data_IF_320565589714
#
_entry.id   IF_320565589714
#
_cell.length_a   1.000
_cell.length_b   1.000
_cell.length_c   1.000
_cell.angle_alpha   90.00
_cell.angle_beta   90.00
_cell.angle_gamma   90.00
#
_symmetry.space_group_name_H-M   'P 1'
#
loop_
_entity.id
_entity.type
_entity.pdbx_description
1 polymer ?
#
# COMPACT_ATOMS: atom_id res chain seq x y z
N UNK A 1 22.44 -1.98 -13.38
CA UNK A 1 22.79 -3.58 -12.98
C UNK A 1 21.52 -4.31 -13.12
N UNK A 2 21.89 -5.44 -14.22
CA UNK A 2 20.69 -6.61 -14.23
C UNK A 2 20.56 -7.32 -13.42
N UNK A 3 19.43 -8.25 -13.36
CA UNK A 3 18.90 -9.21 -12.33
C UNK A 3 20.13 -10.08 -12.13
N UNK A 4 20.88 -10.46 -11.40
CA UNK A 4 21.92 -11.43 -11.12
C UNK A 4 20.90 -13.01 -11.28
N UNK A 5 21.90 -13.90 -11.38
CA UNK A 5 21.52 -15.82 -11.47
C UNK A 5 20.64 -15.98 -10.46
N UNK A 6 21.31 -15.66 -8.96
CA UNK A 6 20.83 -16.01 -7.75
C UNK A 6 19.46 -15.40 -8.09
N UNK A 7 19.49 -13.86 -7.91
CA UNK A 7 17.92 -13.55 -8.07
C UNK A 7 17.01 -13.92 -8.36
N UNK A 8 17.32 -14.33 -10.08
CA UNK A 8 15.95 -14.72 -10.94
C UNK A 8 16.09 -16.26 -10.58
N UNK A 9 16.90 -16.85 -9.78
CA UNK A 9 16.57 -18.43 -9.33
C UNK A 9 15.42 -17.95 -7.83
N UNK A 10 16.10 -17.09 -7.28
CA UNK A 10 14.71 -17.40 -6.05
C UNK A 10 14.12 -16.28 -6.70
N UNK A 11 13.63 -15.52 -7.56
CA UNK A 11 12.11 -15.29 -7.83
C UNK A 11 11.42 -16.51 -8.40
N UNK A 12 12.11 -16.88 -9.12
CA UNK A 12 11.35 -18.14 -9.71
C UNK A 12 10.87 -19.24 -9.16
N UNK A 13 11.98 -19.34 -7.82
CA UNK A 13 11.77 -20.92 -7.17
C UNK A 13 10.01 -20.36 -5.89
N UNK A 14 10.14 -18.97 -5.89
CA UNK A 14 8.78 -18.26 -5.22
C UNK A 14 7.77 -18.32 -6.32
N UNK A 15 8.02 -17.98 -7.19
CA UNK A 15 6.27 -17.83 -8.65
C UNK A 15 6.35 -19.33 -8.56
N UNK A 16 6.48 -20.60 -8.66
CA UNK A 16 6.74 -21.58 -9.36
C UNK A 16 6.25 -22.86 -8.02
N UNK A 17 6.31 -22.14 -6.57
CA UNK A 17 5.71 -22.84 -5.35
C UNK A 17 4.35 -22.68 -5.64
N UNK A 18 3.89 -21.85 -6.26
CA UNK A 18 1.90 -21.29 -6.51
C UNK A 18 1.37 -21.97 -7.59
N UNK A 19 0.01 -21.98 -7.84
CA UNK A 19 -0.76 -22.67 -8.67
C UNK A 19 -0.13 -22.31 -9.70
N UNK A 20 -0.59 -22.45 -10.76
CA UNK A 20 -0.35 -22.30 -12.51
C UNK A 20 -1.04 -20.77 -12.65
N UNK A 21 -0.45 -20.09 -13.85
CA UNK A 21 -1.03 -18.28 -14.06
C UNK A 21 -0.72 -17.96 -13.43
N UNK A 22 0.26 -18.09 -11.88
CA UNK A 22 0.77 -17.19 -11.18
C UNK A 22 2.08 -16.42 -11.59
N UNK A 23 1.37 -15.05 -11.56
CA UNK A 23 3.07 -14.17 -11.76
C UNK A 23 3.22 -12.99 -10.97
N UNK A 24 5.05 -13.00 -11.22
CA UNK A 24 5.74 -12.02 -10.36
C UNK A 24 6.22 -10.89 -11.58
N UNK A 25 6.14 -9.55 -10.98
CA UNK A 25 6.52 -8.30 -11.74
C UNK A 25 7.28 -8.08 -10.49
N UNK A 26 8.69 -7.75 -11.07
CA UNK A 26 9.93 -7.57 -10.29
C UNK A 26 10.45 -6.04 -10.62
N UNK A 27 10.39 -4.76 -9.75
CA UNK A 27 11.19 -3.85 -10.16
C UNK A 27 12.37 -3.87 -9.05
N UNK A 28 13.84 -3.98 -9.91
CA UNK A 28 15.01 -3.89 -8.96
C UNK A 28 15.49 -2.20 -9.02
N UNK A 29 16.27 -1.79 -7.88
CA UNK A 29 17.00 -0.40 -8.35
C UNK A 29 17.95 -0.35 -7.41
N UNK A 30 19.07 -0.22 -7.74
CA UNK A 30 20.50 0.03 -7.57
C UNK A 30 20.95 1.56 -7.94
N UNK A 31 21.53 2.39 -7.52
CA UNK A 31 22.42 3.28 -7.42
C UNK A 31 21.46 4.70 -8.40
N UNK A 32 19.97 4.43 -7.99
CA UNK A 32 19.36 5.09 -8.87
C UNK A 32 18.81 4.99 -10.02
N UNK A 33 19.38 3.86 -10.96
CA UNK A 33 18.85 3.12 -11.65
C UNK A 33 18.00 2.13 -11.65
N UNK A 34 17.36 1.48 -12.49
CA UNK A 34 16.07 0.58 -11.89
C UNK A 34 15.98 -0.72 -13.30
N UNK A 35 15.76 -1.65 -13.10
CA UNK A 35 15.69 -3.01 -14.13
C UNK A 35 14.27 -3.60 -14.10
N UNK A 36 14.01 -4.27 -14.84
CA UNK A 36 12.61 -5.13 -14.53
C UNK A 36 12.60 -6.40 -14.80
N UNK A 37 12.24 -7.55 -14.46
CA UNK A 37 12.54 -8.71 -14.35
C UNK A 37 10.78 -9.90 -14.42
N UNK A 38 9.75 -9.89 -15.09
CA UNK A 38 8.74 -10.99 -14.83
C UNK A 38 8.54 -12.14 -15.15
N UNK A 39 7.47 -12.78 -14.50
CA UNK A 39 7.87 -14.64 -14.76
C UNK A 39 6.67 -15.12 -14.39
N UNK A 40 6.58 -16.08 -15.49
CA UNK A 40 4.81 -16.81 -14.66
C UNK A 40 5.32 -18.23 -14.63
N UNK A 41 4.57 -18.55 -13.44
CA UNK A 41 4.41 -20.29 -13.51
C UNK A 41 3.60 -20.89 -14.38
N UNK A 42 4.50 -21.48 -15.38
CA UNK A 42 3.97 -22.16 -16.22
C UNK A 42 3.77 -23.31 -16.51
N UNK A 43 3.27 -24.26 -17.42
CA UNK A 43 3.53 -25.77 -17.25
C UNK A 43 4.53 -26.55 -16.92
N UNK A 44 6.13 -25.82 -17.80
CA UNK A 44 7.10 -26.45 -17.62
C UNK A 44 8.02 -25.78 -16.26
N UNK A 45 7.49 -25.07 -15.50
CA UNK A 45 8.17 -24.39 -14.32
C UNK A 45 7.96 -22.25 -14.81
N UNK A 46 8.55 -21.88 -14.65
CA UNK A 46 8.84 -20.40 -14.59
C UNK A 46 9.10 -20.17 -16.16
N UNK A 47 8.33 -19.29 -16.30
CA UNK A 47 8.55 -18.48 -17.99
C UNK A 47 8.30 -17.16 -17.86
N UNK A 48 9.34 -16.46 -18.68
CA UNK A 48 9.58 -15.12 -18.33
C UNK A 48 8.51 -14.24 -18.95
N UNK A 49 7.89 -13.28 -18.62
CA UNK A 49 6.71 -12.63 -19.27
C UNK A 49 6.95 -11.08 -18.87
N UNK A 50 6.60 -10.18 -20.39
CA UNK A 50 6.56 -8.97 -20.28
C UNK A 50 6.07 -7.87 -19.66
N UNK A 51 5.69 -8.57 -18.06
CA UNK A 51 4.36 -7.49 -17.38
C UNK A 51 4.68 -6.29 -16.76
N UNK A 52 6.04 -5.67 -16.96
CA UNK A 52 6.14 -4.33 -16.18
C UNK A 52 5.34 -3.34 -16.40
N UNK A 53 4.34 -3.48 -17.25
CA UNK A 53 3.24 -2.12 -17.90
C UNK A 53 1.48 -2.80 -17.24
N UNK A 54 1.78 -4.43 -16.68
CA UNK A 54 0.35 -4.95 -16.38
C UNK A 54 0.45 -4.58 -15.29
N UNK A 55 -1.28 -4.31 -15.08
CA UNK A 55 -1.57 -4.04 -13.65
C UNK A 55 -2.40 -4.91 -12.97
N UNK A 56 -1.74 -4.60 -11.69
CA UNK A 56 -2.40 -5.54 -10.17
C UNK A 56 -2.94 -4.36 -9.43
N UNK A 57 -3.82 -5.09 -8.32
CA UNK A 57 -4.01 -4.65 -7.26
C UNK A 57 -2.65 -4.68 -6.61
N UNK A 58 -2.48 -3.44 -5.76
CA UNK A 58 -1.02 -3.41 -5.01
C UNK A 58 -1.32 -3.14 -3.37
N UNK A 59 -3.24 -3.19 -2.98
CA UNK A 59 -3.31 -3.29 -1.90
C UNK A 59 -3.11 -2.24 -0.95
N UNK A 60 -2.58 -2.31 0.34
CA UNK A 60 -2.04 -1.77 0.97
C UNK A 60 -0.73 -0.62 1.06
N UNK A 61 -0.07 -0.73 -0.11
CA UNK A 61 1.19 -0.10 -0.58
C UNK A 61 -0.45 1.64 -1.27
N UNK A 62 -0.98 1.40 -1.10
CA UNK A 62 -2.23 2.10 -1.42
C UNK A 62 -2.10 3.58 -0.05
N UNK A 63 -1.98 2.78 0.93
CA UNK A 63 -1.68 3.76 2.14
C UNK A 63 -0.30 4.63 1.87
N UNK A 64 0.75 4.83 1.37
CA UNK A 64 1.73 5.45 0.45
C UNK A 64 1.44 6.38 -0.03
N UNK A 65 0.51 6.47 -0.96
CA UNK A 65 -0.49 7.09 -1.35
C UNK A 65 -1.13 8.30 -0.97
N UNK A 66 -1.95 7.58 -0.42
CA UNK A 66 -3.09 8.88 1.11
C UNK A 66 -1.68 9.18 1.94
N UNK A 67 -0.92 8.81 2.45
CA UNK A 67 0.27 9.56 3.24
C UNK A 67 0.67 10.62 2.39
N UNK A 68 1.26 10.35 0.98
CA UNK A 68 1.66 11.64 0.43
C UNK A 68 0.94 12.28 -0.05
N UNK A 69 -0.60 11.98 -0.51
CA UNK A 69 -1.45 13.46 -0.29
C UNK A 69 -1.82 14.30 0.95
N UNK A 70 -1.26 13.01 2.36
CA UNK A 70 -1.34 13.98 3.00
C UNK A 70 -0.23 15.18 3.29
N UNK A 71 1.10 14.34 3.10
CA UNK A 71 2.14 15.27 2.80
C UNK A 71 1.94 16.68 2.23
N UNK A 72 1.59 16.49 0.96
CA UNK A 72 1.87 17.22 0.25
C UNK A 72 0.37 18.66 0.75
N UNK A 73 -0.78 17.99 1.02
CA UNK A 73 -1.74 19.04 1.76
C UNK A 73 -1.42 19.78 2.92
N UNK A 74 -0.53 18.86 3.68
CA UNK A 74 0.67 19.63 4.72
C UNK A 74 1.31 20.79 4.43
N UNK A 75 2.11 20.12 3.57
CA UNK A 75 3.36 21.59 2.88
C UNK A 75 2.33 22.63 2.47
N UNK A 76 1.53 22.60 1.67
CA UNK A 76 0.23 23.04 1.64
C UNK A 76 -0.26 24.41 2.31
N UNK A 77 -0.24 23.85 3.38
CA UNK A 77 -1.06 24.60 4.49
C UNK A 77 -2.34 24.29 4.86
N UNK A 78 -3.12 23.24 3.64
CA UNK A 78 -4.02 22.77 4.12
C UNK A 78 -4.49 22.24 5.04
N UNK A 79 -3.43 21.42 5.83
CA UNK A 79 -3.98 20.58 6.72
C UNK A 79 -2.45 20.86 8.10
N UNK A 80 -3.12 20.56 9.19
CA UNK A 80 -1.68 20.60 10.40
C UNK A 80 -1.67 18.66 10.69
N UNK A 81 -0.69 18.41 10.34
CA UNK A 81 -0.77 17.14 10.58
C UNK A 81 -1.15 16.48 12.33
N UNK A 82 -0.96 17.54 13.55
CA UNK A 82 -1.24 16.99 14.72
C UNK A 82 -2.76 17.45 14.90
N UNK A 83 -3.37 18.55 14.08
CA UNK A 83 -4.92 18.64 14.10
C UNK A 83 -5.86 17.95 14.24
N UNK A 84 -6.90 17.49 14.83
CA UNK A 84 -7.82 17.14 14.41
C UNK A 84 -8.98 16.71 13.41
N UNK A 85 -8.76 15.91 12.82
CA UNK A 85 -9.72 15.53 11.68
C UNK A 85 -11.41 15.60 12.00
N UNK A 86 -11.92 16.37 12.81
CA UNK A 86 -13.43 16.00 13.26
C UNK A 86 -14.11 17.60 12.82
N UNK A 87 -13.26 18.52 12.59
CA UNK A 87 -13.76 19.95 12.47
C UNK A 87 -13.79 19.18 10.61
N UNK A 88 -13.46 18.19 9.56
CA UNK A 88 -13.80 17.86 8.56
C UNK A 88 -15.34 16.95 8.85
N UNK A 89 -15.62 16.35 9.36
CA UNK A 89 -16.73 15.62 9.31
C UNK A 89 -17.99 16.36 10.12
N UNK A 90 -19.35 16.01 9.52
CA UNK A 90 -20.43 16.62 9.50
C UNK A 90 -21.11 15.85 10.17
N UNK A 91 -20.22 15.20 11.64
CA UNK A 91 -20.40 14.43 12.60
C UNK A 91 -19.94 14.66 13.91
N UNK A 92 -20.28 14.63 14.87
CA UNK A 92 -19.40 14.30 16.03
C UNK A 92 -18.96 13.16 16.52
N UNK A 93 -17.28 12.68 16.61
CA UNK A 93 -17.06 11.73 16.89
C UNK A 93 -17.43 11.49 17.82
N UNK A 94 -18.00 10.49 18.43
CA UNK A 94 -18.40 9.44 19.90
C UNK A 94 -17.78 10.04 21.28
N UNK A 95 -18.12 9.92 22.33
CA UNK A 95 -17.55 10.49 23.33
C UNK A 95 -16.24 11.78 23.15
N UNK A 96 -16.57 13.07 22.15
CA UNK A 96 -15.66 13.70 21.82
C UNK A 96 -14.20 13.12 21.54
N UNK A 97 -13.69 12.58 21.15
CA UNK A 97 -12.80 11.65 20.92
C UNK A 97 -11.91 12.30 19.69
N UNK A 98 -10.91 12.98 19.85
CA UNK A 98 -9.82 13.74 18.92
C UNK A 98 -9.25 12.58 17.98
N UNK A 99 -9.00 12.73 16.64
CA UNK A 99 -8.26 12.11 16.20
C UNK A 99 -7.68 12.62 15.00
N UNK A 100 -6.07 12.77 15.02
CA UNK A 100 -5.24 13.84 14.29
C UNK A 100 -4.88 13.00 13.00
N UNK A 101 -4.79 13.69 11.89
CA UNK A 101 -4.39 12.68 10.32
C UNK A 101 -3.00 12.12 10.83
N UNK A 102 -1.86 12.48 11.47
CA UNK A 102 -0.63 12.19 11.99
C UNK A 102 -1.16 10.24 12.42
N UNK A 103 -2.08 10.38 13.06
CA UNK A 103 -2.35 9.24 13.85
C UNK A 103 -3.25 8.46 13.11
N UNK A 104 -4.25 8.93 11.75
CA UNK A 104 -4.35 7.74 11.10
C UNK A 104 -3.20 7.06 9.79
N UNK A 105 -2.44 8.28 9.88
CA UNK A 105 -1.29 7.58 8.89
C UNK A 105 -0.81 6.83 9.20
N UNK A 106 -0.07 7.04 10.37
CA UNK A 106 0.53 6.51 11.28
C UNK A 106 0.48 5.14 12.21
N UNK A 107 -0.85 4.76 12.30
CA UNK A 107 -1.89 3.64 12.85
C UNK A 107 -1.53 3.84 14.24
N UNK A 108 -1.58 4.60 14.77
CA UNK A 108 -1.70 5.26 16.33
C UNK A 108 -2.90 5.69 16.82
N UNK A 109 -3.92 6.46 15.89
CA UNK A 109 -5.36 6.47 16.72
C UNK A 109 -6.27 6.21 17.60
N UNK A 110 -5.79 4.66 17.38
CA UNK A 110 -6.48 3.69 18.32
C UNK A 110 -7.62 3.28 17.44
N UNK A 111 -7.70 3.43 16.37
CA UNK A 111 -8.95 3.02 15.56
C UNK A 111 -8.78 1.44 15.36
N UNK A 112 -9.80 0.49 15.51
CA UNK A 112 -9.63 -0.84 15.44
C UNK A 112 -9.34 -0.88 13.72
N UNK A 113 -8.80 -2.58 13.36
CA UNK A 113 -7.86 -2.85 12.46
C UNK A 113 -9.15 -2.21 11.19
N UNK A 114 -10.17 -2.89 11.23
CA UNK A 114 -11.62 -2.99 10.31
C UNK A 114 -13.00 -2.47 10.98
N UNK A 115 -13.77 -1.56 10.34
CA UNK A 115 -15.36 -1.04 10.87
C UNK A 115 -15.75 -2.51 11.21
N UNK A 116 -16.92 -2.54 12.21
CA UNK A 116 -17.53 -3.63 12.38
C UNK A 116 -18.61 -4.15 11.85
N UNK A 117 -18.87 -5.56 11.40
CA UNK A 117 -19.90 -6.18 10.50
C UNK A 117 -18.95 -6.36 9.80
N UNK A 118 -17.94 -5.46 9.02
CA UNK A 118 -17.08 -6.52 7.52
C UNK A 118 -16.71 -7.80 7.74
N UNK A 119 -15.95 -8.21 8.72
CA UNK A 119 -15.80 -9.29 9.26
C UNK A 119 -16.72 -10.74 8.50
N UNK A 120 -18.30 -10.35 9.27
CA UNK A 120 -19.70 -11.00 9.15
C UNK A 120 -19.64 -10.87 7.50
N UNK A 121 -19.79 -10.22 7.13
CA UNK A 121 -19.88 -9.59 5.62
C UNK A 121 -18.50 -10.51 4.91
N UNK A 122 -17.52 -10.62 5.16
CA UNK A 122 -16.48 -11.25 4.19
C UNK A 122 -16.73 -12.77 4.76
N UNK A 123 -17.78 -13.36 5.84
CA UNK A 123 -18.04 -14.67 6.27
C UNK A 123 -19.54 -14.87 5.40
N UNK A 124 -20.22 -14.37 5.25
CA UNK A 124 -21.69 -14.61 5.46
C UNK A 124 -22.67 -14.23 4.29
N UNK A 125 -22.54 -13.16 3.87
CA UNK A 125 -22.87 -11.89 2.63
C UNK A 125 -22.03 -11.97 1.25
N UNK A 126 -20.94 -11.24 1.46
CA UNK A 126 -20.38 -11.15 0.41
C UNK A 126 -18.67 -11.58 0.37
N UNK A 127 -18.72 -12.91 0.61
CA UNK A 127 -17.33 -13.30 0.65
C UNK A 127 -16.40 -12.88 -0.49
N UNK A 128 -16.17 -12.64 -1.29
CA UNK A 128 -15.39 -12.07 -2.43
C UNK A 128 -15.42 -10.64 -2.62
N UNK A 129 -16.17 -10.01 -1.82
CA UNK A 129 -15.41 -8.24 -1.95
C UNK A 129 -16.80 -7.37 -0.52
N UNK A 130 -15.96 -7.97 0.84
CA UNK A 130 -17.14 -7.46 1.67
C UNK A 130 -17.05 -5.84 2.07
N UNK A 131 -16.01 -4.83 1.54
CA UNK A 131 -15.71 -3.55 1.80
C UNK A 131 -16.91 -3.00 0.94
N UNK A 132 -17.23 -3.25 -0.33
CA UNK A 132 -18.03 -2.65 -1.17
C UNK A 132 -19.60 -2.03 -1.01
N UNK A 133 -19.52 -2.94 0.08
CA UNK A 133 -20.87 -2.50 0.60
C UNK A 133 -20.63 -1.33 1.65
N UNK A 134 -19.69 -0.77 2.40
CA UNK A 134 -19.75 -0.31 3.25
C UNK A 134 -19.30 1.36 2.68
N UNK A 135 -20.19 2.49 2.38
CA UNK A 135 -20.47 3.29 2.33
C UNK A 135 -20.37 4.55 3.34
N UNK A 136 -19.93 5.91 2.92
CA UNK A 136 -19.94 6.88 3.92
C UNK A 136 -21.04 6.95 4.72
N UNK A 137 -22.20 7.03 4.57
CA UNK A 137 -23.53 7.08 5.95
C UNK A 137 -22.90 5.78 7.03
N UNK A 138 -22.65 4.24 6.55
CA UNK A 138 -21.81 3.79 7.54
C UNK A 138 -20.64 3.87 8.64
N UNK A 139 -19.71 4.74 7.73
CA UNK A 139 -18.77 5.17 8.45
C UNK A 139 -19.00 6.14 9.25
N UNK A 140 -19.40 7.44 8.47
CA UNK A 140 -19.88 8.45 9.72
C UNK A 140 -20.96 7.66 11.01
N UNK A 141 -21.99 7.06 10.66
CA UNK A 141 -22.51 6.13 12.00
C UNK A 141 -21.98 5.43 12.48
N UNK A 142 -20.92 5.12 12.32
CA UNK A 142 -20.03 4.06 13.00
C UNK A 142 -19.11 4.91 13.82
N UNK A 143 -18.64 5.83 13.50
CA UNK A 143 -17.94 7.30 14.21
C UNK A 143 -18.64 7.75 15.13
N UNK A 144 -19.63 7.90 14.67
CA UNK A 144 -21.11 9.20 16.04
C UNK A 144 -21.15 8.38 17.03
N UNK A 145 -21.70 6.77 16.76
CA UNK A 145 -22.29 6.01 17.49
C UNK A 145 -21.99 4.65 18.14
N UNK A 146 -20.91 3.84 17.39
CA UNK A 146 -20.57 2.46 17.36
C UNK A 146 -19.23 2.55 17.98
N UNK A 147 -18.27 3.22 17.50
CA UNK A 147 -16.56 3.48 17.60
C UNK A 147 -16.28 3.52 18.98
N UNK A 148 -15.09 2.65 19.32
CA UNK A 148 -14.15 2.44 20.22
C UNK A 148 -12.94 2.36 20.47
N UNK A 149 -12.30 3.56 20.52
CA UNK A 149 -10.94 3.56 20.58
C UNK A 149 -10.18 2.93 21.45
N UNK A 150 -8.73 2.11 21.02
CA UNK A 150 -8.17 1.34 21.70
C UNK A 150 -7.13 2.46 21.98
N UNK A 151 -5.90 2.18 23.18
CA UNK A 151 -5.18 3.21 23.25
C UNK A 151 -4.23 3.93 22.42
N UNK A 152 -4.16 5.09 22.10
CA UNK A 152 -3.23 5.93 20.84
C UNK A 152 -2.46 5.69 21.61
N UNK A 153 -1.40 6.63 20.57
CA UNK A 153 0.00 6.83 20.28
C UNK A 153 1.12 4.99 20.37
N UNK A 154 -0.14 3.96 20.09
CA UNK A 154 0.54 2.99 20.36
C UNK A 154 0.16 2.24 18.69
N UNK A 155 0.97 1.64 18.00
CA UNK A 155 0.77 1.56 16.65
C UNK A 155 0.27 0.32 16.61
N UNK A 156 -1.30 0.50 16.21
CA UNK A 156 -1.96 -0.63 15.45
C UNK A 156 -2.80 -0.38 14.58
N UNK A 157 -2.12 -1.54 13.37
CA UNK A 157 -2.73 -1.65 12.02
C UNK A 157 -4.37 -1.16 11.98
N UNK A 158 -4.22 -0.22 11.03
CA UNK A 158 -6.03 0.02 10.65
C UNK A 158 -6.25 0.55 9.54
N UNK A 159 -6.63 -0.27 8.92
CA UNK A 159 -7.66 0.13 7.43
C UNK A 159 -8.48 1.20 7.65
N UNK A 160 -9.25 1.05 8.80
CA UNK A 160 -10.24 1.99 8.87
C UNK A 160 -9.64 3.17 9.16
N UNK A 161 -8.61 3.50 9.79
CA UNK A 161 -8.23 4.78 9.84
C UNK A 161 -7.42 5.01 8.58
N UNK A 162 -6.61 4.69 7.92
CA UNK A 162 -5.92 4.88 6.41
C UNK A 162 -7.60 5.23 5.48
N UNK A 163 -8.55 4.12 5.93
CA UNK A 163 -9.57 4.53 4.75
C UNK A 163 -10.27 6.00 5.04
N UNK A 164 -10.62 6.28 6.25
CA UNK A 164 -10.77 7.41 6.76
C UNK A 164 -9.94 8.85 6.41
N UNK A 165 -8.57 8.41 6.52
CA UNK A 165 -7.71 9.68 6.02
C UNK A 165 -8.28 10.12 4.26
N UNK A 166 -8.18 8.76 3.87
CA UNK A 166 -8.20 8.95 2.38
C UNK A 166 -9.97 9.57 2.46
N UNK A 167 -10.64 9.57 2.97
CA UNK A 167 -11.99 9.82 2.69
C UNK A 167 -12.09 11.51 3.04
N UNK A 168 -11.47 12.00 4.64
CA UNK A 168 -11.30 13.10 5.01
C UNK A 168 -10.20 14.09 4.02
N UNK A 169 -9.63 13.24 3.16
CA UNK A 169 -8.44 14.61 2.27
C UNK A 169 -9.43 14.61 1.23
N UNK A 170 -10.05 13.51 0.75
CA UNK A 170 -10.99 14.09 -0.42
C UNK A 170 -12.38 15.12 -0.05
N UNK A 171 -12.69 14.72 0.92
CA UNK A 171 -14.05 15.71 1.69
C UNK A 171 -13.59 16.91 1.41
N UNK A 172 -12.19 17.59 2.08
CA UNK A 172 -11.33 18.48 1.87
C UNK A 172 -10.92 19.50 0.96
N UNK A 173 -10.62 18.31 -0.23
CA UNK A 173 -10.26 18.80 -1.47
C UNK A 173 -11.51 19.03 -2.18
N UNK A 174 -12.44 18.79 -1.92
CA UNK A 174 -13.69 18.52 -2.34
C UNK A 174 -13.84 18.33 -4.14
N UNK A 175 -13.23 16.95 -3.66
CA UNK A 175 -12.99 15.60 -4.95
C UNK A 175 -13.54 14.40 -4.44
N UNK A 176 -13.88 13.46 -5.69
CA UNK A 176 -13.50 12.22 -4.80
C UNK A 176 -12.07 11.41 -5.04
N UNK A 177 -11.88 10.45 -4.33
CA UNK A 177 -10.87 9.39 -4.04
C UNK A 177 -10.01 9.32 -5.46
N UNK A 178 -10.38 9.31 -6.17
CA UNK A 178 -9.92 8.92 -7.65
C UNK A 178 -9.07 10.41 -7.76
N UNK A 179 -10.12 10.99 -7.96
CA UNK A 179 -9.73 12.59 -8.22
C UNK A 179 -8.86 13.23 -7.49
N UNK A 180 -8.56 13.08 -6.21
CA UNK A 180 -7.62 13.55 -5.45
C UNK A 180 -6.26 12.24 -5.57
N UNK A 181 -6.20 11.55 -6.50
CA UNK A 181 -4.46 10.64 -6.40
C UNK A 181 -4.03 10.66 -7.99
N UNK A 182 -5.36 11.34 -8.54
CA UNK A 182 -4.95 11.82 -10.43
C UNK A 182 -3.84 13.33 -9.99
N UNK A 183 -5.13 13.74 -9.47
CA UNK A 183 -4.58 15.05 -9.47
C UNK A 183 -3.33 15.45 -8.87
N UNK A 184 -2.62 14.71 -7.71
CA UNK A 184 -1.72 14.96 -6.69
C UNK A 184 -0.56 14.20 -6.97
N UNK A 185 -1.07 12.45 -7.76
CA UNK A 185 0.21 11.63 -7.78
C UNK A 185 0.22 11.08 -9.67
N UNK A 186 -0.57 10.75 -9.76
CA UNK A 186 -0.86 9.89 -10.61
C UNK A 186 -0.46 10.63 -12.00
N UNK A 187 -0.54 11.76 -12.75
CA UNK A 187 -0.67 13.19 -13.03
C UNK A 187 0.55 13.32 -13.52
N UNK A 188 0.71 13.76 -11.83
CA UNK A 188 1.92 14.83 -12.12
C UNK A 188 3.45 13.76 -11.55
N UNK A 189 3.37 12.60 -11.26
CA UNK A 189 4.68 11.52 -11.19
C UNK A 189 4.38 10.64 -12.83
N UNK A 190 3.78 10.96 -13.55
CA UNK A 190 3.62 10.04 -15.31
C UNK A 190 2.88 8.61 -14.64
N UNK A 191 2.34 8.58 -13.82
CA UNK A 191 1.52 7.15 -13.52
C UNK A 191 0.40 6.58 -14.35
N UNK A 192 0.39 6.47 -15.68
CA UNK A 192 -0.45 6.57 -16.43
C UNK A 192 -1.37 5.06 -16.33
N UNK A 193 -0.59 3.85 -15.73
CA UNK A 193 -1.86 2.31 -15.46
C UNK A 193 -1.81 2.56 -13.46
N UNK A 194 -2.10 3.52 -13.12
CA UNK A 194 -2.64 3.64 -12.11
C UNK A 194 -3.88 4.21 -11.77
N UNK A 195 -4.81 3.30 -10.87
CA UNK A 195 -6.16 3.31 -11.27
C UNK A 195 -6.67 3.57 -9.24
N UNK A 196 -7.98 3.55 -9.28
CA UNK A 196 -8.50 3.41 -7.76
C UNK A 196 -9.98 2.03 -8.01
N UNK A 197 -9.95 2.48 -9.39
CA UNK A 197 -11.00 1.46 -9.39
C UNK A 197 -10.69 0.83 -10.74
N UNK A 198 -10.96 -0.91 -10.92
CA UNK A 198 -10.60 -1.93 -11.73
C UNK A 198 -10.95 -1.90 -12.97
N UNK A 199 -12.59 -0.84 -13.05
CA UNK A 199 -13.29 -0.90 -13.85
C UNK A 199 -12.58 0.01 -14.92
N UNK A 200 -11.83 0.71 -14.34
CA UNK A 200 -10.82 2.02 -15.46
C UNK A 200 -9.76 1.66 -16.21
N UNK A 201 -9.60 0.64 -15.75
CA UNK A 201 -7.97 0.10 -16.01
C UNK A 201 -8.02 -0.49 -17.93
N UNK A 202 -7.17 0.88 -18.11
CA UNK A 202 -7.20 0.84 -19.52
C UNK A 202 -6.17 -0.22 -19.94
N UNK A 203 -5.74 -1.40 -19.89
CA UNK A 203 -4.59 -1.82 -20.52
C UNK A 203 -5.01 -3.71 -19.59
N UNK A 204 -3.70 -4.28 -19.53
CA UNK A 204 -4.13 -5.64 -19.05
C UNK A 204 -3.99 -5.37 -17.08
N UNK A 205 -5.30 -5.89 -17.08
CA UNK A 205 -5.07 -6.34 -15.36
C UNK A 205 -5.03 -7.49 -15.47
N UNK A 206 -4.04 -8.24 -14.69
CA UNK A 206 -3.54 -9.30 -14.34
C UNK A 206 -4.60 -10.18 -13.73
N UNK A 207 -5.28 -11.50 -13.89
CA UNK A 207 -6.59 -11.85 -12.90
C UNK A 207 -6.09 -12.34 -11.70
N UNK A 208 -6.46 -11.88 -10.70
CA UNK A 208 -5.98 -12.32 -9.24
C UNK A 208 -6.35 -13.88 -8.50
N UNK A 209 -5.52 -14.35 -8.35
CA UNK A 209 -5.65 -15.79 -7.70
C UNK A 209 -5.86 -15.52 -6.43
N UNK A 210 -6.56 -16.28 -5.48
CA UNK A 210 -7.51 -16.70 -4.22
C UNK A 210 -6.47 -17.90 -3.59
N UNK A 211 -6.91 -17.82 -2.53
CA UNK A 211 -6.62 -18.60 -1.22
C UNK A 211 -6.05 -19.86 -1.71
N UNK A 212 -6.74 -20.30 -2.51
CA UNK A 212 -6.73 -21.63 -2.60
C UNK A 212 -6.36 -22.46 -4.44
N UNK A 213 -5.68 -21.14 -4.89
CA UNK A 213 -5.10 -20.91 -6.15
C UNK A 213 -6.69 -20.79 -7.21
N UNK A 214 -7.65 -20.47 -7.49
CA UNK A 214 -8.67 -20.02 -8.28
C UNK A 214 -8.94 -18.48 -8.41
N UNK A 215 -9.16 -18.54 -9.83
CA UNK A 215 -9.61 -17.17 -10.22
C UNK A 215 -10.67 -15.97 -8.78
N UNK A 216 -9.80 -14.76 -8.65
CA UNK A 216 -11.06 -14.34 -8.27
C UNK A 216 -11.17 -12.65 -8.12
N UNK A 217 -12.25 -12.17 -8.26
CA UNK A 217 -12.77 -10.69 -8.72
C UNK A 217 -11.59 -9.90 -7.53
N UNK A 218 -11.52 -8.50 -8.58
CA UNK A 218 -11.07 -7.64 -7.60
C UNK A 218 -11.85 -6.67 -6.38
N UNK A 219 -10.97 -6.25 -5.54
CA UNK A 219 -11.89 -5.47 -4.32
C UNK A 219 -12.37 -4.07 -4.80
N UNK A 220 -13.21 -4.08 -3.93
CA UNK A 220 -14.03 -2.31 -4.26
C UNK A 220 -13.96 -2.31 -2.77
N UNK A 221 -13.50 -1.09 -2.56
CA UNK A 221 -13.28 -0.59 -0.61
C UNK A 221 -14.55 0.38 -0.18
N UNK A 222 -15.35 0.66 -1.12
CA UNK A 222 -16.44 1.84 -0.72
C UNK A 222 -16.06 2.98 -0.39
N UNK A 223 -15.75 3.56 1.21
CA UNK A 223 -15.17 4.41 1.79
C UNK A 223 -14.05 4.28 2.27
N UNK A 224 -13.97 3.28 2.20
CA UNK A 224 -12.44 3.28 2.94
C UNK A 224 -11.39 2.87 1.82
N UNK A 225 -11.59 3.61 -0.08
CA UNK A 225 -10.49 3.37 -0.66
C UNK A 225 -8.96 3.64 -0.17
N UNK A 226 -8.41 4.84 0.33
CA UNK A 226 -7.60 5.60 1.19
C UNK A 226 -6.59 4.19 1.84
N UNK A 227 -7.53 2.91 2.26
CA UNK A 227 -6.69 1.75 2.47
C UNK A 227 -5.86 1.21 1.20
N UNK A 228 -6.63 0.73 0.60
CA UNK A 228 -6.64 -0.45 -0.60
C UNK A 228 -6.63 -0.29 -1.98
N UNK A 229 -7.40 0.64 -2.42
CA UNK A 229 -8.07 0.88 -3.58
C UNK A 229 -6.90 0.87 -4.81
N UNK A 230 -5.77 0.85 -4.66
CA UNK A 230 -5.03 1.31 -6.03
C UNK A 230 -4.48 0.22 -6.70
N UNK A 231 -4.78 0.23 -8.12
CA UNK A 231 -4.55 -0.80 -8.81
C UNK A 231 -3.25 0.05 -9.57
N UNK A 232 -1.96 -0.75 -9.93
CA UNK A 232 -0.49 0.13 -10.47
C UNK A 232 -0.16 -1.02 -11.34
N UNK A 233 0.83 -1.01 -11.83
CA UNK A 233 2.03 -1.67 -12.52
C UNK A 233 3.48 -1.15 -11.87
N UNK A 234 4.53 -2.30 -11.66
CA UNK A 234 5.87 -1.85 -11.56
C UNK A 234 6.48 -0.63 -12.01
N UNK A 235 6.34 -0.51 -13.48
CA UNK A 235 6.61 0.94 -14.54
C UNK A 235 6.07 2.21 -13.56
N UNK A 236 4.84 2.40 -12.80
CA UNK A 236 4.02 3.93 -12.55
C UNK A 236 4.86 3.42 -11.13
N UNK A 237 5.00 2.05 -10.01
CA UNK A 237 5.45 2.57 -8.82
C UNK A 237 7.26 2.80 -8.96
N UNK A 238 7.79 2.81 -10.11
CA UNK A 238 9.12 3.28 -10.15
C UNK A 238 9.36 4.62 -9.95
N UNK A 239 7.48 5.52 -10.82
CA UNK A 239 8.06 6.61 -10.63
C UNK A 239 7.79 7.02 -9.41
N UNK A 240 6.87 7.32 -8.42
CA UNK A 240 6.84 7.18 -7.03
C UNK A 240 8.05 6.92 -6.32
N UNK A 241 8.86 5.64 -6.48
CA UNK A 241 10.06 4.94 -5.69
C UNK A 241 11.42 5.94 -6.22
N UNK A 242 11.47 6.94 -7.24
CA UNK A 242 12.45 7.70 -8.33
C UNK A 242 12.20 9.03 -7.42
N UNK A 243 10.74 9.34 -6.92
CA UNK A 243 10.53 11.15 -6.57
C UNK A 243 11.03 10.50 -4.75
N UNK A 244 10.70 9.51 -4.34
CA UNK A 244 11.21 8.56 -2.95
C UNK A 244 12.70 9.00 -2.52
N UNK A 245 13.28 8.51 -3.57
CA UNK A 245 15.05 8.53 -3.51
C UNK A 245 15.60 10.04 -3.82
N UNK A 246 15.20 10.91 -4.98
CA UNK A 246 15.18 12.27 -5.08
C UNK A 246 15.60 13.15 -3.81
N UNK A 247 14.14 13.11 -2.68
CA UNK A 247 14.03 13.98 -1.64
C UNK A 247 13.98 15.90 -1.90
N UNK A 248 13.67 15.93 -3.13
CA UNK A 248 13.72 17.58 -3.75
C UNK A 248 12.60 17.73 -3.06
N UNK A 249 11.50 17.02 -3.11
CA UNK A 249 9.87 18.16 -2.91
C UNK A 249 9.91 17.65 -1.08
N UNK A 250 9.72 19.08 -0.47
CA UNK A 250 9.18 19.36 0.68
C UNK A 250 8.21 17.89 1.16
N UNK A 251 7.32 17.23 0.49
CA UNK A 251 5.90 16.36 0.78
C UNK A 251 7.04 15.07 0.80
N UNK A 252 8.10 14.92 0.75
CA UNK A 252 8.91 13.82 0.20
C UNK A 252 9.56 13.25 1.49
N UNK A 253 10.70 14.79 1.80
CA UNK A 253 10.98 14.64 3.37
C UNK A 253 9.75 14.41 4.04
N UNK A 254 9.05 15.49 4.67
CA UNK A 254 7.70 15.10 5.69
C UNK A 254 7.00 14.05 5.27
N UNK A 255 7.38 12.92 4.44
CA UNK A 255 6.51 11.86 4.52
C UNK A 255 7.47 10.50 4.93
N UNK A 256 8.75 10.94 4.81
CA UNK A 256 9.81 9.90 5.05
C UNK A 256 10.29 10.46 6.88
N UNK A 257 9.83 11.36 7.05
CA UNK A 257 10.12 11.60 8.57
C UNK A 257 9.10 10.60 9.36
N UNK A 258 10.54 9.84 10.63
CA UNK A 258 9.65 9.14 11.58
C UNK A 258 9.31 10.18 12.16
N UNK A 259 7.99 9.39 12.59
CA UNK A 259 6.17 10.30 13.23
C UNK A 259 6.54 9.40 14.93
N UNK A 260 6.81 8.45 14.65
CA UNK A 260 6.56 7.20 15.78
C UNK A 260 7.85 6.29 15.76
N UNK A 261 8.39 6.74 16.90
CA UNK A 261 9.50 5.45 17.24
C UNK A 261 9.35 4.69 18.86
N UNK A 262 9.03 3.57 18.96
CA UNK A 262 8.89 2.59 20.19
C UNK A 262 9.16 1.55 19.86
N UNK A 263 10.89 1.27 20.43
CA UNK A 263 11.75 0.21 20.44
C UNK A 263 12.05 0.03 19.22
N UNK A 264 11.69 -1.27 18.40
CA UNK A 264 11.84 -1.52 17.02
C UNK A 264 10.80 -1.09 16.42
N UNK A 265 9.45 -0.40 16.75
CA UNK A 265 8.50 -0.15 15.78
C UNK A 265 9.13 1.71 15.47
N UNK A 266 9.22 1.49 14.11
CA UNK A 266 9.41 2.93 13.49
C UNK A 266 8.36 3.19 12.23
N UNK A 267 7.35 4.00 12.27
CA UNK A 267 6.48 4.52 11.29
C UNK A 267 6.51 6.29 11.32
N UNK A 268 6.91 6.32 10.00
CA UNK A 268 6.51 7.53 9.20
C UNK A 268 5.14 7.71 8.66
N UNK A 269 4.96 8.69 7.49
CA UNK A 269 4.00 8.72 6.94
C UNK A 269 3.45 7.40 6.10
N UNK A 270 2.95 6.81 6.34
CA UNK A 270 2.33 5.53 5.27
C UNK A 270 3.64 4.50 5.47
N UNK A 271 4.69 5.15 6.04
CA UNK A 271 6.15 3.31 5.97
C UNK A 271 6.19 2.88 7.13
N UNK A 272 6.45 1.64 7.31
CA UNK A 272 7.07 0.89 8.21
C UNK A 272 8.66 1.36 7.74
N UNK A 273 9.53 1.66 8.86
CA UNK A 273 10.62 1.76 8.55
C UNK A 273 11.32 1.04 9.92
N UNK A 274 12.56 -0.15 9.28
CA UNK A 274 13.52 -0.90 9.89
C UNK A 274 15.02 0.00 10.24
N UNK A 275 15.83 -0.70 11.01
CA UNK A 275 16.64 -0.29 10.82
C UNK A 275 17.27 0.84 12.50
N UNK A 276 18.40 1.26 11.46
CA UNK A 276 18.90 2.57 12.90
C UNK A 276 19.48 3.56 12.17
N UNK A 277 19.24 4.97 12.34
CA UNK A 277 19.64 6.32 11.59
C UNK A 277 20.99 6.06 11.59
N UNK A 278 21.55 5.99 13.15
CA UNK A 278 22.89 6.16 12.99
C UNK A 278 24.00 4.89 12.80
N UNK A 279 23.41 4.26 12.23
CA UNK A 279 24.33 3.05 11.56
C UNK A 279 24.17 3.59 10.22
N UNK A 280 23.72 4.26 9.18
CA UNK A 280 22.99 4.41 7.93
C UNK A 280 22.15 3.00 7.45
N UNK A 281 21.60 2.56 7.72
CA UNK A 281 20.69 1.20 7.35
C UNK A 281 19.31 1.19 7.29
N UNK A 282 18.98 2.40 7.69
CA UNK A 282 17.74 2.70 7.06
C UNK A 282 16.63 1.96 5.98
N UNK A 283 15.52 0.81 6.54
CA UNK A 283 14.72 0.46 4.97
C UNK A 283 13.53 0.96 5.47
N UNK A 284 12.81 1.67 4.26
CA UNK A 284 11.99 2.02 4.07
C UNK A 284 10.86 0.74 3.39
N UNK A 285 9.95 0.40 3.98
CA UNK A 285 9.42 -0.55 3.81
C UNK A 285 7.35 -0.78 4.03
N UNK A 286 6.72 -1.54 2.95
CA UNK A 286 5.39 -1.81 3.36
C UNK A 286 4.94 -2.53 2.27
N UNK A 287 3.87 -3.32 2.68
CA UNK A 287 3.30 -4.57 2.11
C UNK A 287 1.97 -4.47 1.66
N UNK A 288 1.17 -5.31 0.84
CA UNK A 288 0.16 -5.10 0.35
C UNK A 288 -0.44 -6.63 0.34
N UNK A 289 -1.73 -6.66 0.31
CA UNK A 289 -2.35 -7.47 0.18
C UNK A 289 -3.83 -7.45 -0.52
N UNK A 290 -4.57 -7.82 -0.99
CA UNK A 290 -6.19 -8.05 -1.67
C UNK A 290 -6.90 -9.58 -1.40
N UNK A 291 -7.74 -9.77 -2.20
CA UNK A 291 -8.03 -11.09 -2.12
C UNK A 291 -7.39 -11.86 -3.35
N UNK A 292 -7.30 -10.84 -4.41
CA UNK A 292 -6.06 -12.05 -5.21
C UNK A 292 -4.73 -11.68 -5.64
N UNK A 293 -3.88 -10.62 -4.64
CA UNK A 293 -2.99 -10.11 -5.04
C UNK A 293 -2.10 -9.38 -3.61
N UNK A 294 -1.10 -9.79 -4.01
CA UNK A 294 0.09 -9.23 -2.93
C UNK A 294 1.05 -8.68 -3.67
N UNK A 295 1.85 -7.73 -2.71
CA UNK A 295 2.76 -6.46 -2.98
C UNK A 295 3.91 -6.19 -2.02
N UNK A 296 4.55 -5.85 -2.26
CA UNK A 296 5.74 -5.32 -1.35
C UNK A 296 6.69 -3.86 -1.92
N UNK A 297 7.00 -2.88 -1.11
CA UNK A 297 8.37 -1.96 -1.92
C UNK A 297 8.96 -1.83 -0.36
N UNK A 298 10.00 -2.30 -0.95
CA UNK A 298 11.15 -1.77 -0.21
C UNK A 298 12.38 -0.81 -0.40
N UNK A 299 12.56 0.13 -0.18
CA UNK A 299 13.62 1.45 -0.21
C UNK A 299 14.46 1.75 0.71
N UNK A 300 15.85 1.18 -0.05
CA UNK A 300 16.48 2.04 0.60
C UNK A 300 17.27 3.90 0.31
N UNK A 301 16.61 4.42 0.89
CA UNK A 301 16.25 5.93 0.43
C UNK A 301 17.90 6.06 0.09
N UNK A 302 18.93 5.97 1.16
CA UNK A 302 19.99 6.51 1.26
C UNK A 302 21.25 6.08 0.10
N UNK A 303 20.75 4.71 -0.56
CA UNK A 303 21.97 3.90 -1.56
C UNK A 303 20.95 3.62 -2.87
N UNK A 304 19.99 4.81 -2.88
CA UNK A 304 18.96 4.79 -3.88
C UNK A 304 19.02 3.21 -4.55
N UNK A 305 18.33 2.40 -3.27
CA UNK A 305 18.46 0.38 -3.41
C UNK A 305 17.28 0.06 -3.32
N UNK A 306 16.76 -0.80 -3.98
CA UNK A 306 15.26 -1.26 -3.47
C UNK A 306 14.70 -2.27 -4.38
N UNK A 307 13.59 -2.74 -3.70
CA UNK A 307 12.79 -3.57 -4.67
C UNK A 307 11.25 -3.29 -4.68
N UNK A 308 10.36 -3.32 -5.84
CA UNK A 308 9.21 -3.62 -5.56
C UNK A 308 8.39 -4.88 -6.27
N UNK A 309 7.72 -5.41 -5.75
CA UNK A 309 7.35 -6.73 -6.10
C UNK A 309 5.69 -6.58 -6.24
N UNK A 310 5.05 -6.93 -7.19
CA UNK A 310 3.43 -7.22 -7.61
C UNK A 310 3.23 -8.79 -8.33
N UNK A 311 2.63 -9.13 -7.48
CA UNK A 311 1.88 -10.80 -7.51
C UNK A 311 0.35 -10.58 -7.43
N UNK A 312 -0.40 -11.69 -8.46
CA UNK A 312 -1.70 -12.13 -8.62
C UNK A 312 -1.73 -12.93 -7.62
N UNK A 313 -0.98 -13.44 -6.19
CA UNK A 313 -0.94 -14.05 -5.36
C UNK A 313 -2.08 -13.19 -4.11
N UNK A 314 -3.41 -14.13 -4.02
CA UNK A 314 -4.04 -13.56 -3.22
C UNK A 314 -3.19 -13.20 -0.98
N UNK A 315 -3.43 -12.15 -0.91
CA UNK A 315 -2.77 -11.86 0.56
C UNK A 315 -3.54 -12.33 1.40
N UNK A 316 -4.37 -13.39 1.04
CA UNK A 316 -4.93 -14.16 2.09
C UNK A 316 -4.38 -15.86 2.28
N UNK A 317 -3.67 -15.82 0.83
CA UNK A 317 -2.80 -17.08 1.12
C UNK A 317 -1.49 -17.18 1.89
N UNK A 318 -1.74 -18.57 2.68
CA UNK A 318 -1.07 -19.06 4.10
C UNK A 318 0.53 -18.83 3.51
N UNK A 319 0.88 -18.84 2.61
CA UNK A 319 2.34 -18.45 2.04
C UNK A 319 2.47 -17.19 1.88
N UNK A 320 1.66 -16.18 1.81
CA UNK A 320 2.00 -15.19 1.43
C UNK A 320 3.39 -14.06 2.52
N UNK A 321 3.27 -14.22 3.26
CA UNK A 321 4.10 -14.14 4.03
C UNK A 321 5.51 -14.39 3.80
N UNK A 322 5.27 -15.92 3.91
CA UNK A 322 6.35 -16.75 3.77
C UNK A 322 7.20 -16.31 2.55
N UNK A 323 6.87 -16.38 1.80
CA UNK A 323 6.83 -16.14 0.19
C UNK A 323 7.28 -14.67 -0.77
N UNK A 324 5.87 -14.64 -0.54
CA UNK A 324 6.27 -12.87 -1.57
C UNK A 324 7.05 -11.82 -0.37
N UNK A 325 6.28 -11.69 0.84
CA UNK A 325 6.53 -10.31 1.49
C UNK A 325 8.36 -11.01 1.88
N UNK A 326 8.51 -11.78 2.60
CA UNK A 326 10.09 -12.42 2.67
C UNK A 326 11.35 -12.20 1.05
N UNK A 327 10.69 -12.38 0.02
CA UNK A 327 10.84 -12.45 -1.01
C UNK A 327 11.88 -11.07 -1.35
N UNK A 328 11.13 -10.26 -0.95
CA UNK A 328 11.70 -8.67 -0.96
C UNK A 328 12.77 -8.47 -0.20
N UNK A 329 13.01 -9.16 1.52
CA UNK A 329 13.76 -8.96 2.04
C UNK A 329 15.15 -9.71 1.81
N UNK A 330 14.94 -10.66 1.39
CA UNK A 330 16.07 -12.22 0.84
C UNK A 330 16.89 -11.06 -0.47
N UNK A 331 16.18 -10.56 -1.54
CA UNK A 331 16.64 -9.75 -2.54
C UNK A 331 17.39 -8.66 -1.63
N UNK A 332 16.84 -7.88 -0.81
CA UNK A 332 17.59 -6.31 -0.35
C UNK A 332 18.88 -7.00 0.41
N UNK A 333 19.06 -8.56 0.72
CA UNK A 333 20.52 -9.31 1.30
C UNK A 333 21.19 -8.70 -0.08
N UNK A 334 20.81 -9.11 -0.89
CA UNK A 334 22.08 -9.42 -2.15
C UNK A 334 22.66 -7.91 -2.81
N UNK A 335 21.69 -6.75 -2.91
CA UNK A 335 22.01 -5.53 -2.78
C UNK A 335 23.35 -5.10 -1.58
N UNK A 336 23.56 -4.86 -0.55
CA UNK A 336 23.86 -5.15 0.46
C UNK A 336 25.32 -5.21 0.81
N UNK A 337 25.93 -6.64 -0.78
CA UNK A 337 27.25 -7.00 -0.47
C UNK A 337 27.43 -7.18 1.18
N UNK A 338 27.14 -8.62 1.26
CA UNK A 338 27.60 -8.80 2.73
C UNK A 338 28.60 -10.56 1.81
#
# INVERSE_FOLDING_TARGET
>A
MPFTDQEISTINKVVTSFAPNTELAVAKFFEGEHQYFGTRCGVQGAEPVENHCSVFEIGSLTKLMTSAALAQMTCEGKVILDDAINSQLDIQIRDDQLISYAALATHTSGLPRLPPGLLWQALFKRKHNPYEAYLRDDLLHHLAHTITLGSQNKMHYSNLGAGLLGHVLSELEGCDYSELLQSRLFKPLNMRHSFTNWRDVSGELVIGIGKNGEPTNNWDLGVLQGAGAVLSCVKDLVQFAKVQFAQTEPWVKLQQQIQVEKGFEKVALGWFVLGSKSKGDLLYFHDGGTGGYSSVMLLDMESQSGYIILSNISGLHKLKGQKVTKLGFELMRTLKGF
#
